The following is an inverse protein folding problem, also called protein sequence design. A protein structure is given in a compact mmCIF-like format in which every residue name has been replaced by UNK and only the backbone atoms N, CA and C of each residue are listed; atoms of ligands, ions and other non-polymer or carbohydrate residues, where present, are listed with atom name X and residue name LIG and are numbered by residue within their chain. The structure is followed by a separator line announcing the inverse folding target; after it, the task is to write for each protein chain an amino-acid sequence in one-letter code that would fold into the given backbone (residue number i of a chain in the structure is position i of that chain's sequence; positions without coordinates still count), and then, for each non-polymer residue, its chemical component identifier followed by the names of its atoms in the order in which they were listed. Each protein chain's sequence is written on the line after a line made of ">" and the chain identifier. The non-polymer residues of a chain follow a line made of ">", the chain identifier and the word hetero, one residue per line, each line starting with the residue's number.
data_IF_916753942585
#
_entry.id   IF_916753942585
#
_cell.length_a   1.000
_cell.length_b   1.000
_cell.length_c   1.000
_cell.angle_alpha   90.00
_cell.angle_beta   90.00
_cell.angle_gamma   90.00
#
_symmetry.space_group_name_H-M   'P 1'
#
loop_
_entity.id
_entity.type
_entity.pdbx_description
1 polymer ?
#
# COMPACT_ATOMS: atom_id res chain seq x y z
N UNK A 1 3.30 19.79 13.65
CA UNK A 1 3.78 19.33 12.56
C UNK A 1 3.83 17.80 12.70
N UNK A 2 2.62 16.87 12.03
CA UNK A 2 2.78 15.80 11.73
C UNK A 2 4.50 14.99 12.26
N UNK A 3 4.50 13.97 13.27
CA UNK A 3 5.50 13.02 12.83
C UNK A 3 5.89 12.28 11.69
N UNK A 4 7.51 12.24 11.48
CA UNK A 4 8.11 11.65 10.28
C UNK A 4 7.50 10.25 9.73
N UNK A 5 7.00 9.47 11.10
CA UNK A 5 6.40 8.11 11.19
C UNK A 5 5.00 8.61 10.54
N UNK A 6 3.97 9.39 11.29
CA UNK A 6 2.66 9.54 10.47
C UNK A 6 2.49 10.02 9.31
N UNK A 7 3.75 11.15 8.35
CA UNK A 7 3.62 11.00 7.22
C UNK A 7 3.98 9.74 6.44
N UNK A 8 5.05 9.10 6.68
CA UNK A 8 5.35 7.90 6.52
C UNK A 8 4.09 6.79 6.42
N UNK A 9 3.64 6.59 7.35
CA UNK A 9 2.01 6.14 7.25
C UNK A 9 0.81 6.24 6.16
N UNK A 10 0.90 7.71 6.19
CA UNK A 10 0.23 8.33 4.66
C UNK A 10 0.40 7.88 3.99
N UNK A 11 2.30 8.28 2.95
CA UNK A 11 2.35 8.13 2.15
C UNK A 11 2.33 6.37 2.36
N UNK A 12 2.39 5.56 2.65
CA UNK A 12 2.48 3.83 2.41
C UNK A 12 0.77 3.63 2.05
N UNK A 13 -0.48 4.33 2.41
CA UNK A 13 -1.72 4.35 2.74
C UNK A 13 -2.37 4.92 1.13
N UNK A 14 -1.88 6.04 0.81
CA UNK A 14 -2.16 7.16 -0.13
C UNK A 14 -1.29 7.63 -1.33
N UNK A 15 -0.31 7.21 -0.96
CA UNK A 15 0.86 8.03 -1.74
C UNK A 15 1.36 9.66 -1.92
N UNK A 16 0.83 9.58 -0.78
CA UNK A 16 0.62 11.39 -0.29
C UNK A 16 2.14 11.78 0.51
N UNK A 17 2.61 13.15 -0.77
CA UNK A 17 4.12 13.13 0.26
C UNK A 17 3.59 14.52 0.76
N UNK A 18 4.05 14.95 1.92
CA UNK A 18 3.91 16.29 2.37
C UNK A 18 4.19 17.18 1.76
N UNK A 19 2.90 18.44 1.38
CA UNK A 19 3.48 19.39 0.84
C UNK A 19 2.71 20.41 1.63
N UNK A 20 3.26 21.96 1.44
CA UNK A 20 2.92 23.31 1.85
C UNK A 20 2.35 24.17 0.53
N UNK A 21 1.12 24.86 0.71
CA UNK A 21 1.19 25.37 -0.12
C UNK A 21 2.11 26.93 -0.65
N UNK A 22 2.27 27.46 -1.93
CA UNK A 22 2.68 28.66 -1.54
C UNK A 22 1.87 29.38 -2.97
N UNK A 23 1.92 30.12 -2.83
CA UNK A 23 0.31 30.60 -3.84
C UNK A 23 -0.56 29.68 -3.77
N UNK A 24 -0.71 29.31 -5.21
CA UNK A 24 -1.92 28.51 -5.59
C UNK A 24 -0.92 26.91 -6.13
N UNK A 25 -0.11 27.22 -5.62
CA UNK A 25 0.67 25.72 -5.95
C UNK A 25 1.02 24.90 -4.76
N UNK A 26 0.69 23.37 -4.85
CA UNK A 26 1.56 22.21 -3.17
C UNK A 26 2.70 22.25 -3.82
N UNK A 27 4.00 22.37 -3.12
CA UNK A 27 5.11 22.24 -3.09
C UNK A 27 5.55 21.31 -2.24
N UNK A 28 6.49 20.26 -2.20
CA UNK A 28 7.25 19.55 -1.01
C UNK A 28 7.70 20.40 -0.26
N UNK A 29 7.31 20.04 1.22
CA UNK A 29 7.31 21.07 2.48
C UNK A 29 9.13 21.28 2.78
N UNK A 30 9.97 20.03 2.10
CA UNK A 30 11.62 20.49 2.41
C UNK A 30 12.45 19.43 1.32
N UNK A 31 13.51 19.52 1.56
CA UNK A 31 14.00 18.40 0.63
C UNK A 31 14.15 17.32 0.62
N UNK A 32 13.71 16.76 1.78
CA UNK A 32 13.66 15.25 1.82
C UNK A 32 12.57 14.78 0.90
N UNK A 33 11.20 15.69 1.23
CA UNK A 33 10.10 15.49 0.88
C UNK A 33 10.19 15.94 -0.68
N UNK A 34 10.98 16.35 -1.48
CA UNK A 34 11.11 16.50 -3.03
C UNK A 34 12.00 14.88 -3.21
N UNK A 35 13.19 14.55 -2.48
CA UNK A 35 13.61 13.90 -2.84
C UNK A 35 12.65 12.26 -3.01
N UNK A 36 11.92 12.71 -1.89
CA UNK A 36 10.68 11.48 -1.78
C UNK A 36 9.72 11.36 -3.15
N UNK A 37 9.22 12.79 -3.53
CA UNK A 37 8.58 13.40 -4.70
C UNK A 37 9.20 12.80 -5.90
N UNK A 38 10.81 13.11 -6.42
CA UNK A 38 11.32 12.97 -7.11
C UNK A 38 11.52 11.14 -7.74
N UNK A 39 11.90 10.52 -6.26
CA UNK A 39 12.05 8.92 -6.68
C UNK A 39 10.44 8.04 -6.99
N UNK A 40 8.98 8.49 -6.24
CA UNK A 40 8.27 7.96 -5.80
C UNK A 40 7.42 8.48 -7.78
N UNK A 41 7.96 9.59 -8.62
CA UNK A 41 7.41 9.74 -10.12
C UNK A 41 8.28 8.89 -10.94
N UNK A 42 9.16 8.02 -10.42
CA UNK A 42 9.44 7.52 -10.73
C UNK A 42 9.01 5.66 -10.69
N UNK A 43 9.29 5.38 -10.07
CA UNK A 43 8.56 4.16 -9.21
C UNK A 43 7.02 4.00 -9.06
N UNK A 44 6.42 5.02 -8.58
CA UNK A 44 5.54 5.12 -8.08
C UNK A 44 4.16 4.80 -9.29
N UNK A 45 4.45 4.65 -10.53
CA UNK A 45 3.49 4.17 -10.95
C UNK A 45 3.71 2.49 -11.39
N UNK A 46 4.56 2.24 -11.50
CA UNK A 46 5.46 0.89 -11.64
C UNK A 46 5.00 -0.05 -9.92
N UNK A 47 5.24 0.67 -8.98
CA UNK A 47 4.29 0.54 -7.51
C UNK A 47 2.75 0.34 -7.71
N UNK A 48 2.00 0.97 -8.17
CA UNK A 48 0.82 1.16 -8.17
C UNK A 48 -0.04 -0.03 -8.78
N UNK A 49 0.87 0.14 -10.19
CA UNK A 49 0.43 -1.36 -11.47
C UNK A 49 0.65 -2.67 -10.51
N UNK A 50 2.01 -2.99 -9.43
CA UNK A 50 2.46 -4.26 -8.91
C UNK A 50 1.63 -4.37 -7.47
N UNK A 51 1.35 -3.23 -6.63
CA UNK A 51 0.81 -3.31 -5.04
C UNK A 51 -0.30 -2.68 -5.43
N UNK A 52 -1.31 -2.04 -6.50
CA UNK A 52 -2.53 -1.41 -6.47
C UNK A 52 -2.18 -0.17 -5.59
N UNK A 53 -3.23 0.93 -5.84
CA UNK A 53 -3.22 1.66 -5.89
C UNK A 53 -4.92 1.93 -4.88
N UNK A 54 -5.20 3.04 -4.03
CA UNK A 54 -6.47 3.21 -3.05
C UNK A 54 -7.35 4.01 -4.05
N UNK A 55 -6.71 4.44 -5.20
CA UNK A 55 -7.33 5.08 -6.56
C UNK A 55 -8.60 4.03 -7.42
N UNK A 56 -7.97 3.35 -8.06
CA UNK A 56 -8.96 1.94 -8.52
C UNK A 56 -8.18 0.89 -9.38
N UNK A 57 -6.87 0.71 -8.94
CA UNK A 57 -6.60 -0.46 -9.36
C UNK A 57 -5.77 -1.63 -8.68
N UNK A 58 -7.35 -3.21 -8.85
CA UNK A 58 -6.74 -4.33 -8.39
C UNK A 58 -4.88 -4.20 -8.26
N UNK A 59 -4.80 -5.07 -6.84
CA UNK A 59 -3.31 -5.12 -7.23
C UNK A 59 -2.59 -6.90 -7.39
N UNK A 60 -2.29 -6.48 -8.20
CA UNK A 60 -1.53 -7.32 -9.34
C UNK A 60 -0.97 -8.22 -8.67
N UNK A 61 -0.03 -8.26 -7.62
CA UNK A 61 0.21 -9.14 -6.61
C UNK A 61 -0.62 -9.65 -5.77
N UNK A 62 -1.87 -8.76 -5.22
CA UNK A 62 -2.69 -9.22 -4.41
C UNK A 62 -3.48 -10.45 -5.22
N UNK A 63 -3.69 -10.05 -6.49
CA UNK A 63 -4.77 -11.38 -6.75
C UNK A 63 -3.45 -12.57 -7.49
N UNK A 64 -2.71 -12.42 -7.84
CA UNK A 64 -1.54 -13.82 -7.87
C UNK A 64 -1.17 -14.17 -6.42
N UNK A 65 -1.17 -13.77 -5.17
CA UNK A 65 -1.16 -14.04 -3.77
C UNK A 65 -2.72 -14.67 -3.67
N UNK A 66 -3.41 -14.29 -3.83
CA UNK A 66 -5.35 -14.89 -3.75
C UNK A 66 -5.02 -16.11 -4.93
N UNK A 67 -4.86 -16.23 -6.03
CA UNK A 67 -5.05 -17.47 -6.94
C UNK A 67 -4.32 -18.64 -6.10
N UNK A 68 -2.87 -18.00 -6.00
CA UNK A 68 -2.11 -19.42 -5.16
C UNK A 68 -2.27 -19.88 -3.97
N UNK A 69 -2.94 -19.18 -3.03
CA UNK A 69 -3.52 -19.50 -1.86
C UNK A 69 -4.32 -19.83 -2.10
N UNK A 70 -5.51 -19.93 -2.79
CA UNK A 70 -6.55 -20.56 -3.06
C UNK A 70 -6.39 -22.24 -3.87
N UNK A 71 -5.49 -22.36 -4.67
CA UNK A 71 -4.99 -23.40 -5.67
C UNK A 71 -4.41 -24.24 -4.29
N UNK A 72 -3.62 -24.18 -3.09
CA UNK A 72 -3.41 -24.42 -1.87
C UNK A 72 -4.42 -24.92 -1.25
N UNK A 73 -5.37 -23.93 -0.80
CA UNK A 73 -6.23 -23.77 0.69
C UNK A 73 -7.53 -24.88 0.19
N UNK A 74 -8.25 -24.50 -1.12
CA UNK A 74 -9.26 -25.04 -1.88
C UNK A 74 -9.17 -26.79 -1.71
N UNK A 75 -8.37 -27.33 -2.37
CA UNK A 75 -8.00 -28.68 -2.05
C UNK A 75 -7.80 -29.56 -0.91
N UNK A 76 -6.77 -28.45 -0.07
CA UNK A 76 -6.93 -28.57 1.48
C UNK A 76 -8.20 -28.97 2.12
N UNK A 77 -8.99 -28.15 2.14
CA UNK A 77 -10.22 -27.30 2.82
C UNK A 77 -10.83 -28.38 2.51
N UNK A 78 -10.83 -28.58 1.19
CA UNK A 78 -11.83 -30.41 0.39
C UNK A 78 -11.78 -31.50 1.36
N UNK A 79 -10.08 -31.80 1.21
CA UNK A 79 -9.51 -32.68 1.80
C UNK A 79 -10.11 -33.04 3.49
N UNK A 80 -9.98 -31.63 4.03
CA UNK A 80 -10.26 -31.46 5.66
C UNK A 80 -12.04 -31.60 5.69
N UNK A 81 -12.79 -31.24 4.73
CA UNK A 81 -14.45 -31.48 5.06
C UNK A 81 -14.60 -32.90 4.24
N UNK A 82 -13.89 -34.07 3.51
CA UNK A 82 -14.05 -35.81 3.34
C UNK A 82 -13.68 -36.30 4.86
N UNK A 83 -12.75 -35.61 5.92
CA UNK A 83 -11.96 -36.20 7.01
C UNK A 83 -12.84 -36.16 8.28
N UNK A 84 -13.50 -34.59 8.09
CA UNK A 84 -13.96 -33.94 9.50
C UNK A 84 -15.70 -34.20 9.44
N UNK A 85 -16.30 -34.36 8.16
CA UNK A 85 -17.66 -34.50 8.24
C UNK A 85 -18.01 -35.45 8.93
N UNK A 86 -17.93 -36.58 9.11
CA UNK A 86 -18.77 -37.70 9.74
C UNK A 86 -18.44 -36.89 11.80
N UNK A 87 -17.51 -36.59 12.26
CA UNK A 87 -17.44 -36.13 13.90
C UNK A 87 -18.43 -35.11 13.41
N UNK A 88 -18.25 -33.94 12.84
CA UNK A 88 -18.72 -32.51 12.29
C UNK A 88 -20.62 -32.86 12.62
N UNK A 89 -21.08 -34.02 11.40
CA UNK A 89 -22.36 -34.69 11.68
C UNK A 89 -23.06 -34.88 12.92
N UNK A 90 -21.93 -35.47 13.58
CA UNK A 90 -22.15 -36.34 14.97
C UNK A 90 -22.44 -35.39 16.05
N UNK A 91 -21.43 -34.47 15.94
CA UNK A 91 -21.40 -33.01 16.91
C UNK A 91 -22.90 -32.48 16.48
N UNK A 92 -23.65 -32.11 15.29
CA UNK A 92 -24.56 -31.31 15.07
C UNK A 92 -25.98 -31.74 15.69
N UNK A 93 -25.93 -33.22 15.90
CA UNK A 93 -26.89 -34.05 16.37
C UNK A 93 -27.17 -33.56 18.03
N UNK A 94 -26.17 -33.71 18.51
CA UNK A 94 -25.71 -33.54 19.97
C UNK A 94 -25.96 -32.06 20.19
N UNK A 95 -25.34 -31.25 19.55
CA UNK A 95 -25.52 -29.45 19.92
C UNK A 95 -26.47 -29.17 18.68
N UNK A 96 -27.65 -28.64 19.47
CA UNK A 96 -28.91 -28.06 19.03
C UNK A 96 -28.64 -26.68 18.21
N UNK A 97 -27.05 -26.68 17.95
CA UNK A 97 -26.43 -25.01 16.73
C UNK A 97 -26.95 -25.69 15.44
N UNK A 98 -28.37 -24.58 14.84
CA UNK A 98 -28.79 -24.54 14.15
C UNK A 98 -28.25 -24.36 12.90
N UNK A 99 -26.77 -23.50 12.35
CA UNK A 99 -25.82 -23.08 11.92
C UNK A 99 -25.13 -24.28 11.60
N UNK A 100 -24.75 -24.76 12.66
CA UNK A 100 -24.03 -26.68 12.67
C UNK A 100 -25.00 -27.32 11.65
N UNK A 101 -26.12 -27.75 12.42
CA UNK A 101 -27.39 -27.96 11.50
C UNK A 101 -27.42 -28.00 10.15
N UNK A 102 -27.48 -27.07 9.71
CA UNK A 102 -27.27 -26.34 8.78
C UNK A 102 -26.40 -27.05 7.32
N UNK A 103 -25.07 -26.89 8.23
CA UNK A 103 -23.91 -26.90 7.11
C UNK A 103 -23.88 -27.99 7.24
N UNK A 104 -24.40 -28.95 7.67
CA UNK A 104 -23.66 -29.97 8.18
C UNK A 104 -24.66 -31.34 7.61
N UNK A 105 -25.80 -31.03 6.61
CA UNK A 105 -27.29 -31.67 6.20
C UNK A 105 -26.41 -32.33 5.25
N UNK A 106 -25.96 -32.05 4.35
CA UNK A 106 -24.97 -33.02 3.07
C UNK A 106 -23.34 -32.22 3.45
N UNK A 107 -22.70 -33.60 3.09
CA UNK A 107 -21.16 -32.99 2.91
C UNK A 107 -20.93 -31.77 1.84
N UNK A 108 -21.91 -31.90 0.76
CA UNK A 108 -21.66 -31.10 -0.10
C UNK A 108 -21.90 -29.63 0.48
N UNK A 109 -23.08 -29.73 1.55
CA UNK A 109 -23.13 -28.39 1.75
C UNK A 109 -21.74 -28.04 2.93
N UNK A 110 -21.29 -29.15 3.52
CA UNK A 110 -20.14 -29.13 4.54
C UNK A 110 -18.89 -28.12 3.84
N UNK A 111 -18.64 -29.12 3.01
CA UNK A 111 -17.67 -28.89 1.82
C UNK A 111 -17.43 -27.60 1.39
N UNK A 112 -18.94 -26.74 0.83
CA UNK A 112 -19.16 -25.67 0.58
C UNK A 112 -18.70 -24.82 1.24
N UNK A 113 -19.36 -24.66 3.13
CA UNK A 113 -18.93 -24.01 4.11
C UNK A 113 -17.77 -23.89 4.35
N UNK A 114 -17.01 -24.83 4.24
CA UNK A 114 -15.62 -25.21 4.30
C UNK A 114 -14.34 -24.40 3.02
N UNK A 115 -14.90 -24.76 2.23
CA UNK A 115 -14.36 -23.96 0.51
C UNK A 115 -14.82 -22.62 0.64
N UNK A 116 -16.08 -21.46 1.27
CA UNK A 116 -16.15 -20.59 1.87
C UNK A 116 -15.17 -19.85 2.41
N UNK A 117 -14.45 -20.85 3.84
CA UNK A 117 -13.72 -20.70 4.25
C UNK A 117 -12.29 -20.09 4.05
N UNK A 118 -12.25 -21.07 2.86
CA UNK A 118 -10.62 -21.37 2.17
C UNK A 118 -10.53 -20.28 1.20
N UNK A 119 -11.70 -19.44 0.69
CA UNK A 119 -11.46 -18.01 -0.24
C UNK A 119 -11.68 -16.80 0.96
N UNK A 120 -12.16 -16.57 1.99
CA UNK A 120 -11.74 -15.90 3.06
C UNK A 120 -10.23 -15.37 3.52
N UNK A 121 -9.50 -17.19 4.18
CA UNK A 121 -8.08 -16.85 4.26
C UNK A 121 -7.34 -16.79 3.11
N UNK A 122 -7.58 -17.22 2.17
CA UNK A 122 -7.00 -16.68 0.56
C UNK A 122 -7.20 -15.02 0.66
N UNK A 123 -8.20 -14.63 1.08
CA UNK A 123 -7.59 -12.98 0.60
C UNK A 123 -7.82 -12.44 1.53
N UNK A 124 -7.52 -12.88 3.24
CA UNK A 124 -6.95 -12.29 3.82
C UNK A 124 -5.25 -12.23 4.09
N UNK A 125 -4.99 -13.37 3.35
CA UNK A 125 -3.22 -13.41 3.19
C UNK A 125 -2.83 -12.76 2.16
N UNK A 126 -3.69 -12.70 1.11
CA UNK A 126 -3.63 -11.53 -0.01
C UNK A 126 -3.39 -10.22 0.54
N UNK A 127 -4.50 -9.97 0.62
CA UNK A 127 -4.08 -8.40 2.08
C UNK A 127 -3.01 -8.29 2.45
N UNK A 128 -2.57 -9.12 3.68
CA UNK A 128 -1.64 -9.15 4.50
C UNK A 128 -0.30 -8.91 3.65
N UNK A 129 0.28 -9.77 2.87
CA UNK A 129 1.37 -9.90 1.82
C UNK A 129 1.33 -8.52 0.67
N UNK A 130 -0.03 -8.10 0.29
CA UNK A 130 0.07 -6.90 -0.49
C UNK A 130 0.78 -5.50 0.64
N UNK A 131 0.16 -6.05 2.12
CA UNK A 131 0.31 -4.69 3.08
C UNK A 131 1.31 -4.59 3.33
N UNK A 132 2.31 -6.09 3.25
CA UNK A 132 3.42 -6.21 4.02
C UNK A 132 4.64 -5.61 2.85
N UNK A 133 4.37 -5.51 1.41
CA UNK A 133 5.39 -5.41 0.12
C UNK A 133 4.88 -4.17 0.29
N UNK A 134 3.62 -3.14 0.25
CA UNK A 134 3.46 -1.75 0.17
C UNK A 134 4.19 -1.07 1.07
N UNK A 135 4.40 -1.90 2.54
CA UNK A 135 4.98 -0.93 3.32
C UNK A 135 6.27 -1.02 3.20
N UNK A 136 7.13 -2.18 2.73
CA UNK A 136 8.37 -2.45 2.51
C UNK A 136 9.02 -2.29 1.33
N UNK A 137 8.36 -1.67 -0.13
CA UNK A 137 8.96 -0.88 -1.23
C UNK A 137 8.58 0.85 -0.98
N UNK A 138 7.36 0.89 -0.20
CA UNK A 138 7.67 2.43 0.20
C UNK A 138 8.72 3.10 1.55
N UNK A 139 9.03 1.85 2.75
CA UNK A 139 10.58 2.21 3.53
C UNK A 139 11.44 2.28 2.33
N UNK A 140 11.60 1.23 0.94
CA UNK A 140 12.86 1.37 0.31
C UNK A 140 12.86 3.08 -0.59
N UNK A 141 11.56 3.08 -0.67
CA UNK A 141 11.75 5.01 -1.50
C UNK A 141 12.18 6.25 -0.39
N UNK A 142 11.84 5.94 0.77
CA UNK A 142 12.22 6.93 2.00
C UNK A 142 13.68 6.48 2.21
N UNK A 143 14.32 5.35 2.31
CA UNK A 143 15.56 5.01 2.65
C UNK A 143 16.71 5.65 1.31
N UNK A 144 15.93 5.54 0.26
CA UNK A 144 16.75 6.30 -1.12
C UNK A 144 16.45 7.74 -1.49
N UNK A 145 15.33 8.68 -0.67
CA UNK A 145 15.08 9.95 -0.95
C UNK A 145 16.42 10.46 0.79
N UNK A 146 16.51 9.62 2.04
CA UNK A 146 17.82 9.92 2.74
C UNK A 146 19.32 10.27 1.80
N UNK A 147 19.45 9.25 0.75
CA UNK A 147 20.41 9.29 0.42
C UNK A 147 20.91 10.50 -1.07
N UNK A 148 19.78 10.81 -1.14
CA UNK A 148 19.52 11.57 -2.55
C UNK A 148 19.04 12.89 -1.95
N UNK A 149 18.99 13.19 -0.73
CA UNK A 149 18.19 14.21 -0.15
C UNK A 149 19.92 15.35 0.28
N UNK A 150 20.88 15.28 0.36
CA UNK A 150 21.82 16.42 0.32
C UNK A 150 21.95 16.70 -1.09
N UNK A 151 22.16 15.68 -2.13
CA UNK A 151 21.85 16.00 -3.23
C UNK A 151 20.79 17.68 -4.06
N UNK A 152 19.69 17.25 -3.48
CA UNK A 152 18.82 17.77 -3.89
C UNK A 152 18.91 19.05 -3.18
N UNK A 153 19.19 19.54 -1.88
CA UNK A 153 19.28 20.15 -0.75
C UNK A 153 20.61 21.14 -1.86
N UNK A 154 21.90 20.82 -2.33
CA UNK A 154 22.59 21.38 -2.62
C UNK A 154 22.44 22.54 -4.08
N UNK A 155 21.56 21.40 -4.76
CA UNK A 155 20.99 22.13 -5.72
C UNK A 155 19.93 23.18 -5.72
N UNK A 156 19.01 23.23 -4.60
CA UNK A 156 18.19 23.97 -4.22
C UNK A 156 18.98 25.56 -3.41
N UNK A 157 20.16 24.98 -2.77
CA UNK A 157 20.70 25.90 -2.33
C UNK A 157 21.03 26.95 -3.47
N UNK A 158 22.13 26.68 -4.53
CA UNK A 158 22.97 27.31 -5.86
C UNK A 158 21.72 27.71 -6.54
N UNK A 159 20.53 26.87 -6.74
CA UNK A 159 19.63 28.06 -7.70
C UNK A 159 19.13 28.98 -6.96
N UNK A 160 18.93 29.04 -5.41
CA UNK A 160 18.59 29.97 -4.37
C UNK A 160 19.48 31.50 -5.05
N UNK A 161 20.36 31.12 -4.71
CA UNK A 161 21.61 32.18 -5.05
C UNK A 161 21.74 32.68 -6.38
N UNK A 162 21.19 31.27 -7.62
CA UNK A 162 21.15 32.39 -8.62
C UNK A 162 19.83 33.53 -9.13
N UNK A 163 18.76 32.98 -8.08
CA UNK A 163 17.50 33.44 -8.21
C UNK A 163 18.01 34.90 -7.27
N UNK A 164 18.69 34.79 -6.42
CA UNK A 164 18.75 36.03 -5.65
C UNK A 164 19.72 37.46 -6.19
N UNK A 165 20.67 36.85 -7.30
CA UNK A 165 21.46 37.37 -7.84
C UNK A 165 20.68 37.85 -9.08
N UNK A 166 19.48 37.60 -9.84
CA UNK A 166 19.31 37.72 -10.91
C UNK A 166 18.33 39.26 -9.97
N UNK A 167 17.88 38.87 -8.80
CA UNK A 167 17.15 40.06 -8.71
C UNK A 167 17.60 41.08 -8.11
N UNK A 168 19.07 41.52 -7.51
CA UNK A 168 20.16 42.68 -7.27
C UNK A 168 20.53 42.78 -8.67
N UNK A 169 20.77 42.41 -10.00
CA UNK A 169 20.99 42.97 -11.16
C UNK A 169 20.00 43.77 -11.54
N UNK A 170 18.57 44.06 -10.57
CA UNK A 170 17.69 45.11 -11.17
C UNK A 170 17.68 45.86 -10.65
N UNK A 171 18.56 46.70 -9.70
CA UNK A 171 18.87 47.82 -9.73
C UNK A 171 18.80 48.59 -10.77
N UNK A 172 17.85 49.55 -10.86
CA UNK A 172 18.05 50.39 -12.37
C UNK A 172 18.81 51.66 -11.98
N UNK A 173 19.55 51.82 -13.07
CA UNK A 173 20.32 53.31 -12.84
C UNK A 173 19.10 54.16 -12.89
N UNK A 174 19.01 55.13 -11.52
CA UNK A 174 18.34 56.04 -11.63
C UNK A 174 19.21 57.39 -12.22
N UNK A 175 19.19 57.54 -13.77
CA UNK A 175 19.37 58.76 -14.32
C UNK A 175 18.72 59.92 -13.73
N UNK A 176 19.64 60.57 -12.88
CA UNK A 176 19.14 61.60 -12.57
C UNK A 176 19.51 62.68 -13.26
N UNK A 177 18.47 63.16 -14.23
CA UNK A 177 18.72 64.84 -15.31
C UNK A 177 19.84 65.83 -14.39
#
# INVERSE_FOLDING_TARGET
>A
MPSSYSNFKKYVKFGDVPTKSVGCNKIPQNSFYKSVYLINSVVGPVKNVALGSYKKNPSMIGIITFALASVILQPLYLALAYLSYWPAKGLAKVVDSFDLKRNTKSLIDYSSMLSCKACDHSSALSKFVNAVLNYAVSAVIWAAALVVTPLVWTIDKVASKFSDAKSEGVGSPSFSK
#
